data_IF_461532682568
#
_entry.id   IF_461532682568
#
_cell.length_a   1.000
_cell.length_b   1.000
_cell.length_c   1.000
_cell.angle_alpha   90.00
_cell.angle_beta   90.00
_cell.angle_gamma   90.00
#
_symmetry.space_group_name_H-M   'P 1'
#
loop_
_entity.id
_entity.type
_entity.pdbx_description
1 polymer ?
#
# COMPACT_ATOMS: atom_id res chain seq x y z
N UNK A 1 17.55 -13.64 -27.75
CA UNK A 1 17.09 -13.04 -26.25
C UNK A 1 17.93 -12.60 -25.56
N UNK A 2 17.30 -11.43 -24.97
CA UNK A 2 18.25 -10.88 -24.09
C UNK A 2 18.45 -11.28 -22.83
N UNK A 3 19.13 -11.50 -22.48
CA UNK A 3 19.57 -11.94 -21.33
C UNK A 3 20.51 -11.12 -20.19
N UNK A 4 19.83 -10.97 -18.95
CA UNK A 4 20.53 -9.92 -18.56
C UNK A 4 22.35 -10.45 -17.41
N UNK A 5 23.22 -9.65 -17.78
CA UNK A 5 24.36 -9.63 -17.36
C UNK A 5 25.03 -11.05 -18.09
N UNK A 6 24.73 -11.27 -19.39
CA UNK A 6 25.41 -12.26 -19.89
C UNK A 6 26.80 -12.10 -20.26
N UNK A 7 27.13 -10.62 -20.46
CA UNK A 7 28.78 -10.79 -21.01
C UNK A 7 29.59 -11.08 -19.60
N UNK A 8 29.19 -10.55 -18.58
CA UNK A 8 29.72 -10.79 -17.05
C UNK A 8 29.32 -12.31 -16.99
N UNK A 9 28.53 -13.19 -17.24
CA UNK A 9 28.63 -14.62 -16.97
C UNK A 9 29.76 -15.51 -17.69
N UNK A 10 29.72 -14.61 -18.69
CA UNK A 10 30.83 -15.18 -20.34
C UNK A 10 32.03 -15.24 -20.05
N UNK A 11 32.52 -13.58 -19.44
CA UNK A 11 33.88 -13.44 -18.94
C UNK A 11 33.64 -11.92 -17.96
N UNK A 12 33.82 -12.90 -16.33
CA UNK A 12 33.88 -11.99 -15.38
C UNK A 12 34.78 -11.16 -15.03
N UNK A 13 35.84 -11.12 -15.73
CA UNK A 13 37.23 -10.75 -15.54
C UNK A 13 37.34 -9.60 -16.62
N UNK A 14 36.98 -9.48 -17.82
CA UNK A 14 36.92 -8.62 -18.72
C UNK A 14 35.75 -8.04 -18.59
N UNK A 15 34.34 -8.44 -18.25
CA UNK A 15 33.11 -7.50 -17.95
C UNK A 15 32.57 -7.37 -16.68
N UNK A 16 32.94 -7.01 -15.75
CA UNK A 16 33.18 -7.21 -14.25
C UNK A 16 31.62 -6.12 -14.00
N UNK A 17 31.08 -6.75 -13.02
CA UNK A 17 29.73 -5.58 -12.58
C UNK A 17 30.17 -4.29 -11.94
N UNK A 18 29.54 -3.37 -11.32
CA UNK A 18 29.59 -1.86 -11.14
C UNK A 18 29.36 -2.17 -9.70
N UNK A 19 30.20 -3.00 -8.81
CA UNK A 19 29.96 -3.29 -7.18
C UNK A 19 31.05 -2.93 -7.18
N UNK A 20 32.25 -2.97 -5.84
CA UNK A 20 32.84 -2.91 -5.42
C UNK A 20 33.63 -4.08 -5.78
N UNK A 21 33.44 -5.69 -5.57
CA UNK A 21 34.31 -6.88 -5.52
C UNK A 21 34.25 -6.65 -7.46
N UNK A 22 33.44 -6.22 -8.23
CA UNK A 22 33.12 -6.59 -9.89
C UNK A 22 32.18 -7.60 -10.18
N UNK A 23 31.54 -8.45 -8.67
CA UNK A 23 31.00 -9.52 -8.38
C UNK A 23 29.82 -9.07 -8.43
N UNK A 24 28.51 -10.23 -8.13
CA UNK A 24 27.26 -10.07 -7.63
C UNK A 24 27.49 -9.94 -6.14
N UNK A 25 27.40 -9.37 -4.97
CA UNK A 25 27.20 -9.01 -3.48
C UNK A 25 26.47 -9.56 -2.96
N UNK A 26 26.59 -10.87 -2.44
CA UNK A 26 25.45 -11.14 -1.60
C UNK A 26 25.35 -10.91 -0.07
N UNK A 27 26.97 -10.21 0.14
CA UNK A 27 27.23 -9.92 1.51
C UNK A 27 28.24 -8.31 0.82
N UNK A 28 27.37 -7.22 1.70
CA UNK A 28 28.08 -6.11 0.93
C UNK A 28 29.11 -5.19 1.96
N UNK A 29 29.89 -5.57 1.79
CA UNK A 29 30.85 -4.57 3.02
C UNK A 29 30.94 -3.07 3.31
N UNK A 30 30.33 -2.70 1.71
CA UNK A 30 30.42 -1.47 1.91
C UNK A 30 28.86 -0.93 2.98
N UNK A 31 27.83 -1.55 2.83
CA UNK A 31 26.87 -1.62 3.67
C UNK A 31 27.08 -1.77 4.86
N UNK A 32 27.46 -2.99 5.27
CA UNK A 32 28.19 -3.33 6.94
C UNK A 32 28.95 -2.78 7.43
N UNK A 33 29.63 -1.63 6.54
CA UNK A 33 30.93 -0.59 7.53
C UNK A 33 29.71 0.74 7.61
N UNK A 34 28.72 1.00 7.15
CA UNK A 34 27.99 1.77 7.97
C UNK A 34 26.82 1.96 9.07
N UNK A 35 27.18 0.14 9.68
CA UNK A 35 26.50 0.06 10.73
C UNK A 35 25.29 0.62 11.57
N UNK A 36 24.56 0.46 10.38
CA UNK A 36 23.24 0.84 10.17
C UNK A 36 21.98 -0.55 11.54
N UNK A 37 21.57 0.42 12.33
CA UNK A 37 20.77 -0.98 13.51
C UNK A 37 19.44 -1.68 12.08
N UNK A 38 18.59 -1.19 11.23
CA UNK A 38 18.26 -1.70 10.56
C UNK A 38 18.59 -2.00 8.45
N UNK A 39 19.43 -1.77 9.14
CA UNK A 39 20.42 -2.36 7.13
C UNK A 39 21.88 -2.67 6.88
N UNK A 40 21.73 -4.37 7.54
CA UNK A 40 22.95 -4.94 7.18
C UNK A 40 23.68 -5.15 6.07
N UNK A 41 25.08 -6.04 6.12
CA UNK A 41 25.80 -6.60 4.75
C UNK A 41 25.04 -7.29 3.86
N UNK A 42 23.99 -8.19 4.87
CA UNK A 42 23.27 -9.10 4.21
C UNK A 42 21.58 -9.32 3.88
N UNK A 43 20.56 -9.78 3.44
CA UNK A 43 19.37 -9.42 4.09
C UNK A 43 19.17 -10.13 5.11
N UNK A 44 17.90 -9.56 6.17
CA UNK A 44 17.62 -10.30 7.37
C UNK A 44 16.04 -9.23 7.43
N UNK A 45 15.01 -10.38 8.38
CA UNK A 45 14.04 -9.74 8.57
C UNK A 45 13.85 -9.09 9.67
N UNK A 46 13.37 -7.92 9.80
CA UNK A 46 13.18 -6.91 10.70
C UNK A 46 11.79 -6.86 11.27
N UNK A 47 11.06 -7.02 12.31
CA UNK A 47 9.84 -6.69 12.33
C UNK A 47 8.95 -4.91 12.51
N UNK A 48 7.96 -4.94 11.75
CA UNK A 48 7.39 -4.03 11.61
C UNK A 48 6.94 -3.03 12.92
N UNK A 49 6.77 -2.01 13.05
CA UNK A 49 6.21 -1.13 13.86
C UNK A 49 4.50 -1.04 14.08
N UNK A 50 4.17 -1.32 12.81
CA UNK A 50 2.90 -1.37 12.46
C UNK A 50 2.39 -3.37 12.00
N UNK A 51 1.73 -4.63 12.19
CA UNK A 51 1.70 -5.20 11.27
C UNK A 51 0.63 -6.30 12.02
N UNK A 52 -0.37 -6.10 11.15
CA UNK A 52 -1.99 -7.34 11.08
C UNK A 52 -1.39 -8.91 11.55
N UNK A 53 -2.66 -9.95 12.17
CA UNK A 53 -2.27 -10.68 12.09
C UNK A 53 -1.43 -11.43 13.50
N UNK A 54 -1.64 -10.53 14.51
CA UNK A 54 -0.80 -10.72 15.59
C UNK A 54 0.20 -10.36 15.96
N UNK A 55 0.71 -9.47 15.12
CA UNK A 55 1.94 -8.53 14.88
C UNK A 55 1.32 -7.49 15.84
N UNK A 56 2.50 -6.27 16.55
CA UNK A 56 2.41 -5.21 16.90
C UNK A 56 1.13 -4.07 16.49
N UNK A 57 0.32 -3.94 17.49
CA UNK A 57 -0.65 -3.04 17.15
C UNK A 57 -2.26 -3.96 16.53
N UNK A 58 -2.01 -4.95 16.26
CA UNK A 58 -3.47 -5.45 15.63
C UNK A 58 -4.36 -5.98 16.25
N UNK A 59 -4.46 -5.53 17.61
CA UNK A 59 -5.12 -5.55 18.38
C UNK A 59 -6.10 -4.66 18.49
N UNK A 60 -5.66 -3.34 18.59
CA UNK A 60 -6.47 -1.91 18.35
C UNK A 60 -6.69 -2.13 16.73
N UNK A 61 -6.05 -1.91 15.92
CA UNK A 61 -5.82 -1.99 14.56
C UNK A 61 -5.48 -2.86 13.72
N UNK A 62 -6.99 -3.97 13.81
CA UNK A 62 -6.85 -5.29 13.04
C UNK A 62 -6.44 -5.37 11.20
N UNK A 63 -6.85 -4.63 10.67
CA UNK A 63 -6.77 -4.56 9.68
C UNK A 63 -5.47 -3.97 8.51
N UNK A 64 -4.97 -4.42 8.05
CA UNK A 64 -3.84 -3.81 6.93
C UNK A 64 -4.42 -3.20 5.72
N UNK A 65 -4.40 -1.76 5.64
CA UNK A 65 -4.52 -1.27 4.93
C UNK A 65 -3.78 -1.24 3.68
N UNK A 66 -4.25 -1.39 2.38
CA UNK A 66 -3.43 -1.38 1.04
C UNK A 66 -3.85 -0.46 0.09
N UNK A 67 -3.01 0.29 -0.54
CA UNK A 67 -2.73 1.66 -0.91
C UNK A 67 -2.09 1.30 -2.42
N UNK A 68 -2.78 0.23 -3.00
CA UNK A 68 -2.03 0.19 -4.38
C UNK A 68 -2.58 1.26 -5.80
N UNK A 69 -1.68 0.95 -6.61
CA UNK A 69 -2.09 1.89 -8.20
C UNK A 69 -3.51 1.63 -8.25
N UNK A 70 -4.64 2.66 -8.87
CA UNK A 70 -5.79 2.47 -9.29
C UNK A 70 -5.59 1.99 -10.76
N UNK A 71 -6.87 1.17 -10.68
CA UNK A 71 -7.03 0.40 -12.73
C UNK A 71 -7.53 1.85 -13.69
N UNK A 72 -7.98 2.32 -13.27
CA UNK A 72 -8.99 3.60 -13.62
C UNK A 72 -8.19 4.47 -13.88
N UNK A 73 -7.04 5.02 -13.30
CA UNK A 73 -6.59 6.22 -13.06
C UNK A 73 -5.13 6.15 -13.07
N UNK A 74 -4.50 7.21 -13.35
CA UNK A 74 -2.89 7.34 -13.47
C UNK A 74 -2.25 8.35 -11.96
N UNK A 75 -2.19 7.54 -11.11
CA UNK A 75 -2.66 8.38 -9.77
C UNK A 75 -3.63 9.03 -9.45
N UNK A 76 -3.55 10.60 -9.39
CA UNK A 76 -4.71 10.98 -9.19
C UNK A 76 -5.05 11.64 -10.76
N UNK A 77 -4.36 11.90 -11.65
CA UNK A 77 -4.90 11.92 -12.91
C UNK A 77 -6.33 11.16 -13.13
N UNK A 78 -7.19 12.11 -13.85
CA UNK A 78 -8.37 11.60 -14.32
C UNK A 78 -9.29 11.26 -12.82
N UNK A 79 -8.67 11.44 -11.85
CA UNK A 79 -9.91 11.75 -11.11
C UNK A 79 -10.93 12.90 -10.92
N UNK A 80 -10.95 13.57 -11.48
CA UNK A 80 -11.77 15.06 -12.14
C UNK A 80 -12.70 14.36 -13.14
N UNK A 81 -12.30 13.41 -13.71
CA UNK A 81 -13.34 13.23 -14.96
C UNK A 81 -14.25 12.24 -14.00
N UNK A 82 -15.65 12.91 -14.23
CA UNK A 82 -17.08 12.69 -13.60
C UNK A 82 -17.39 10.79 -14.24
N UNK A 83 -17.27 11.12 -15.66
CA UNK A 83 -17.67 9.75 -16.73
C UNK A 83 -16.79 8.67 -15.85
N UNK A 84 -16.04 8.89 -15.88
CA UNK A 84 -14.83 7.95 -15.36
C UNK A 84 -15.22 7.38 -13.94
N UNK A 85 -15.45 8.61 -12.77
CA UNK A 85 -15.91 8.27 -11.59
C UNK A 85 -17.14 7.32 -11.13
N UNK A 86 -17.82 7.91 -12.30
CA UNK A 86 -19.62 7.23 -12.37
C UNK A 86 -19.51 5.51 -12.56
N UNK A 87 -17.83 5.07 -13.02
CA UNK A 87 -17.77 3.42 -13.51
C UNK A 87 -17.53 3.08 -12.39
N UNK A 88 -16.71 3.62 -11.14
CA UNK A 88 -16.41 2.81 -10.20
C UNK A 88 -16.79 2.87 -8.80
N UNK A 89 -16.96 4.53 -8.36
CA UNK A 89 -17.40 4.93 -7.15
C UNK A 89 -18.41 4.31 -6.22
N UNK A 90 -18.68 4.22 -5.12
CA UNK A 90 -19.44 3.67 -4.66
C UNK A 90 -20.89 4.66 -3.51
N UNK A 91 -21.82 4.96 -3.78
CA UNK A 91 -22.27 6.07 -3.17
C UNK A 91 -21.65 7.34 -3.52
N UNK A 92 -21.06 7.92 -4.40
CA UNK A 92 -19.72 8.76 -4.74
C UNK A 92 -18.43 8.96 -3.86
N UNK A 93 -18.23 8.01 -3.59
CA UNK A 93 -17.07 7.95 -2.20
C UNK A 93 -16.12 6.90 -3.31
N UNK A 94 -14.78 6.60 -3.35
CA UNK A 94 -13.51 6.02 -3.69
C UNK A 94 -14.17 4.20 -2.83
N UNK A 95 -13.90 3.42 -3.32
CA UNK A 95 -13.87 2.15 -2.99
C UNK A 95 -13.04 1.97 -2.23
N UNK A 96 -13.73 1.26 -0.90
CA UNK A 96 -13.00 0.49 -0.09
C UNK A 96 -13.63 -1.22 -0.15
N UNK A 97 -12.41 -1.91 -1.00
CA UNK A 97 -12.65 -3.38 -0.99
C UNK A 97 -12.15 -4.20 0.68
N UNK A 98 -13.24 -5.00 1.13
CA UNK A 98 -13.43 -5.57 2.28
C UNK A 98 -13.74 -7.19 1.74
N UNK A 99 -13.20 -7.95 2.95
CA UNK A 99 -13.61 -9.57 3.14
C UNK A 99 -14.71 -9.81 3.35
N UNK A 100 -15.92 -10.60 3.19
CA UNK A 100 -17.17 -11.03 3.68
C UNK A 100 -17.16 -11.26 4.81
N UNK A 101 -16.18 -12.29 5.16
CA UNK A 101 -16.14 -11.88 7.07
C UNK A 101 -15.80 -10.58 7.52
N UNK A 102 -14.89 -10.03 7.27
CA UNK A 102 -14.46 -8.69 8.21
C UNK A 102 -16.36 -7.92 7.42
N UNK A 103 -16.41 -7.46 6.71
CA UNK A 103 -17.40 -7.05 6.50
C UNK A 103 -18.73 -7.51 7.49
N UNK A 104 -18.91 -8.75 7.62
CA UNK A 104 -19.94 -9.18 7.98
C UNK A 104 -19.69 -9.01 9.79
N UNK A 105 -18.59 -9.27 10.07
CA UNK A 105 -18.22 -8.86 11.49
C UNK A 105 -18.61 -7.77 11.88
N UNK A 106 -18.79 -6.51 11.17
CA UNK A 106 -19.00 -5.15 11.33
C UNK A 106 -20.29 -4.89 10.94
N UNK A 107 -21.60 -5.61 10.59
CA UNK A 107 -22.55 -5.60 10.03
C UNK A 107 -22.47 -4.60 8.42
N UNK A 108 -21.46 -4.63 7.74
CA UNK A 108 -21.31 -3.87 6.36
C UNK A 108 -21.88 -4.96 5.26
N UNK A 109 -22.38 -4.20 4.36
CA UNK A 109 -23.36 -4.67 3.06
C UNK A 109 -22.68 -3.77 1.95
N UNK A 110 -22.30 -4.72 0.93
CA UNK A 110 -21.96 -3.86 -0.65
C UNK A 110 -22.67 -2.33 -0.64
N UNK A 111 -22.18 -1.66 -0.85
CA UNK A 111 -23.00 -0.63 -1.03
C UNK A 111 -22.80 0.58 0.14
N UNK A 112 -22.73 -0.55 1.54
CA UNK A 112 -22.50 1.12 2.32
C UNK A 112 -21.07 2.23 2.47
N UNK A 113 -21.50 3.43 2.72
CA UNK A 113 -20.79 4.30 2.53
C UNK A 113 -20.25 3.84 4.46
N UNK A 114 -18.80 3.99 4.64
CA UNK A 114 -18.13 3.28 5.77
C UNK A 114 -16.66 4.03 5.97
N UNK A 115 -16.95 4.47 7.46
CA UNK A 115 -15.38 4.94 7.57
C UNK A 115 -14.44 4.31 8.54
N UNK A 116 -13.30 4.49 7.65
CA UNK A 116 -11.86 3.93 7.98
C UNK A 116 -11.03 5.08 8.87
N UNK A 117 -10.39 4.66 9.65
CA UNK A 117 -10.04 5.14 10.82
C UNK A 117 -8.50 4.82 11.22
N UNK A 118 -7.90 5.38 11.73
CA UNK A 118 -7.04 4.98 13.00
C UNK A 118 -6.43 6.31 13.81
N UNK A 119 -5.57 6.21 14.90
CA UNK A 119 -4.79 7.27 15.41
C UNK A 119 -4.78 8.97 14.71
N UNK A 120 -4.51 8.45 13.53
CA UNK A 120 -3.59 9.97 12.88
C UNK A 120 -5.10 10.14 12.20
N UNK A 121 -5.58 9.54 11.37
CA UNK A 121 -6.75 10.28 10.10
C UNK A 121 -8.22 9.47 9.95
N UNK A 122 -8.58 9.94 9.28
CA UNK A 122 -10.15 9.35 9.51
C UNK A 122 -10.71 9.20 7.64
N UNK A 123 -11.17 8.51 7.33
CA UNK A 123 -11.46 8.73 5.73
C UNK A 123 -13.54 7.88 5.39
N UNK A 124 -14.00 8.52 5.07
CA UNK A 124 -15.39 8.03 4.36
C UNK A 124 -15.11 7.57 3.09
N UNK A 125 -15.37 6.18 2.64
CA UNK A 125 -15.38 5.13 1.95
C UNK A 125 -16.79 4.25 0.80
N UNK A 126 -16.86 4.14 -0.20
CA UNK A 126 -17.89 2.95 -0.62
C UNK A 126 -17.52 1.62 -0.19
N UNK A 127 -18.76 0.42 0.26
CA UNK A 127 -17.64 -0.68 0.52
C UNK A 127 -17.77 -1.62 -0.92
N UNK A 128 -17.26 -1.87 -1.01
CA UNK A 128 -17.28 -3.33 -2.20
C UNK A 128 -16.84 -4.28 -1.38
N UNK A 129 -17.68 -5.53 -1.07
CA UNK A 129 -17.26 -6.57 -0.61
C UNK A 129 -16.74 -7.97 -1.39
N UNK A 130 -16.03 -8.24 -1.74
CA UNK A 130 -15.74 -9.15 -2.05
C UNK A 130 -14.37 -10.48 -1.70
N UNK A 131 -14.59 -11.58 -2.00
CA UNK A 131 -14.01 -12.88 -1.84
C UNK A 131 -12.25 -12.80 -2.29
N UNK A 132 -12.31 -11.68 -3.08
CA UNK A 132 -10.75 -12.11 -3.71
C UNK A 132 -9.53 -11.69 -2.25
N UNK A 133 -10.13 -10.77 -1.93
CA UNK A 133 -9.10 -10.29 -0.30
C UNK A 133 -9.49 -10.69 0.53
N UNK A 134 -7.85 -11.20 1.25
CA UNK A 134 -7.82 -12.17 2.11
C UNK A 134 -8.99 -11.46 3.37
N UNK A 135 -9.24 -12.30 4.17
CA UNK A 135 -9.81 -11.55 6.32
C UNK A 135 -8.60 -10.69 6.63
N UNK A 136 -8.69 -9.78 7.38
CA UNK A 136 -7.62 -8.63 7.93
C UNK A 136 -7.15 -7.88 7.06
N UNK A 137 -7.40 -7.58 5.68
CA UNK A 137 -7.10 -6.90 4.73
C UNK A 137 -7.82 -5.67 4.08
N UNK A 138 -7.85 -4.47 3.99
CA UNK A 138 -8.90 -3.87 2.89
C UNK A 138 -7.85 -2.98 2.35
N UNK A 139 -8.77 -2.53 0.72
CA UNK A 139 -7.85 -2.41 0.25
C UNK A 139 -8.56 -0.74 -0.47
N UNK A 140 -8.03 0.31 -0.23
CA UNK A 140 -8.39 1.86 -1.16
C UNK A 140 -7.21 1.99 -1.78
N UNK A 141 -7.66 2.66 -3.15
CA UNK A 141 -6.60 2.62 -4.48
C UNK A 141 -5.91 4.58 -3.94
N UNK A 142 -4.76 4.16 -4.97
CA UNK A 142 -4.14 5.53 -4.08
C UNK A 142 -4.50 6.63 -5.29
N UNK A 143 -4.29 7.52 -5.25
CA UNK A 143 -4.91 8.81 -5.90
C UNK A 143 -6.07 9.61 -6.11
N UNK A 144 -7.09 8.94 -5.07
CA UNK A 144 -8.43 9.66 -4.56
C UNK A 144 -8.13 10.81 -4.10
N UNK A 145 -8.70 12.07 -4.80
CA UNK A 145 -8.64 13.41 -4.23
C UNK A 145 -8.24 13.77 -2.76
N UNK A 146 -7.87 14.52 -2.30
CA UNK A 146 -8.65 15.14 -0.81
C UNK A 146 -8.88 15.74 -0.47
N UNK A 147 -10.38 15.72 0.27
CA UNK A 147 -11.54 16.29 0.36
C UNK A 147 -12.07 15.96 1.89
N UNK A 148 -11.14 17.18 2.51
CA UNK A 148 -11.65 17.25 4.07
C UNK A 148 -13.00 18.16 4.07
N UNK A 149 -13.68 17.72 5.19
CA UNK A 149 -14.69 18.34 5.42
C UNK A 149 -14.40 19.88 6.23
N UNK A 150 -13.48 20.07 7.17
CA UNK A 150 -12.45 20.75 7.42
C UNK A 150 -11.21 21.00 6.95
N UNK A 151 -10.50 21.81 6.16
CA UNK A 151 -9.61 22.16 5.50
C UNK A 151 -8.54 22.75 6.41
N UNK A 152 -7.23 22.03 6.79
CA UNK A 152 -6.40 22.65 7.88
C UNK A 152 -5.98 22.04 8.98
N UNK A 153 -7.06 21.47 9.47
CA UNK A 153 -7.50 20.47 10.84
C UNK A 153 -7.07 19.08 10.69
N UNK A 154 -6.01 19.25 11.71
CA UNK A 154 -5.79 17.87 12.08
C UNK A 154 -6.54 16.48 12.27
N UNK A 155 -6.25 15.46 11.68
CA UNK A 155 -7.95 14.48 12.10
C UNK A 155 -9.37 15.16 11.24
N UNK A 156 -9.26 15.72 10.31
CA UNK A 156 -10.57 16.10 9.56
C UNK A 156 -11.11 15.54 8.72
N UNK A 157 -12.25 14.52 8.71
CA UNK A 157 -12.90 13.75 7.96
C UNK A 157 -12.68 14.01 6.68
N UNK A 158 -12.13 13.33 5.94
CA UNK A 158 -11.73 13.08 4.58
C UNK A 158 -13.35 12.92 4.06
N UNK A 159 -13.87 13.61 3.15
CA UNK A 159 -15.20 13.39 2.88
C UNK A 159 -15.14 11.87 1.46
N UNK A 160 -14.24 11.78 0.56
CA UNK A 160 -14.12 11.32 -0.60
C UNK A 160 -13.52 10.27 -0.61
N UNK A 161 -12.35 9.65 0.77
CA UNK A 161 -12.05 8.39 0.25
C UNK A 161 -10.73 8.27 0.06
N UNK A 162 -9.23 9.28 0.39
CA UNK A 162 -8.45 9.32 -0.08
C UNK A 162 -7.19 8.55 1.45
N UNK A 163 -6.57 7.29 1.06
CA UNK A 163 -6.02 6.56 2.05
C UNK A 163 -5.13 7.22 3.02
N UNK A 164 -4.75 8.64 2.30
CA UNK A 164 -3.57 8.95 3.55
C UNK A 164 -3.69 9.94 3.91
N UNK A 165 -5.30 10.69 3.88
CA UNK A 165 -6.01 11.14 5.22
C UNK A 165 -6.00 9.90 6.06
#
# INVERSE_FOLDING_TARGET
>A
MFVRHQAFREDPDLEPLGTPSGLIEIYSKTIADMNYDDCQGHPMWFEKIERSHGGPGSQKYPLHLQSVHPDFRLHSQLCESETLRQQYTVAGKEPVFINPQDASARGIRNGDVVRVFNARGQVLAGAVVSDRYAPGVARIHEGAWYDPDKGGEPGALCKYGNPTC
#
